data_IF_341011831643
#
_entry.id   IF_341011831643
#
_cell.length_a   1.000
_cell.length_b   1.000
_cell.length_c   1.000
_cell.angle_alpha   90.00
_cell.angle_beta   90.00
_cell.angle_gamma   90.00
#
_symmetry.space_group_name_H-M   'P 1'
#
loop_
_entity.id
_entity.type
_entity.pdbx_description
1 polymer ?
#
# COMPACT_ATOMS: atom_id res chain seq x y z
N UNK A 1 15.92 4.15 18.82
CA UNK A 1 15.61 4.59 17.57
C UNK A 1 15.46 3.02 17.00
N UNK A 2 14.15 2.50 17.13
CA UNK A 2 14.25 0.83 16.36
C UNK A 2 15.08 0.54 14.80
N UNK A 3 16.35 -0.18 14.95
CA UNK A 3 16.81 -0.06 13.61
C UNK A 3 16.35 -0.20 12.26
N UNK A 4 14.84 -1.78 12.98
CA UNK A 4 14.13 -1.91 12.08
C UNK A 4 12.82 -1.26 11.63
N UNK A 5 12.59 -0.38 12.20
CA UNK A 5 11.71 0.33 11.04
C UNK A 5 12.71 1.87 10.58
N UNK A 6 13.85 2.25 10.52
CA UNK A 6 14.41 2.98 9.46
C UNK A 6 14.59 1.96 8.05
N UNK A 7 15.00 0.20 8.40
CA UNK A 7 14.62 -0.34 7.64
C UNK A 7 13.70 -0.72 6.22
N UNK A 8 12.29 -1.03 7.32
CA UNK A 8 11.39 -0.80 7.07
C UNK A 8 10.85 0.32 5.97
N UNK A 9 11.19 1.56 6.32
CA UNK A 9 10.73 3.05 5.57
C UNK A 9 11.54 2.81 4.48
N UNK A 10 13.02 2.19 4.54
CA UNK A 10 13.61 2.76 3.23
C UNK A 10 13.35 1.49 2.36
N UNK A 11 13.21 0.20 2.62
CA UNK A 11 12.39 -0.50 2.01
C UNK A 11 10.49 -0.56 0.82
N UNK A 12 10.18 0.34 1.78
CA UNK A 12 8.95 0.59 1.23
C UNK A 12 8.96 2.10 0.49
N UNK A 13 10.04 2.60 0.64
CA UNK A 13 10.28 3.80 -0.21
C UNK A 13 11.14 3.26 -1.67
N UNK A 14 11.72 2.22 -1.69
CA UNK A 14 12.29 1.48 -2.55
C UNK A 14 11.29 1.07 -3.41
N UNK A 15 10.35 0.32 -2.97
CA UNK A 15 9.15 -0.07 -4.16
C UNK A 15 8.65 0.93 -4.57
N UNK A 16 8.79 2.08 -3.85
CA UNK A 16 7.91 3.78 -4.28
C UNK A 16 7.97 4.36 -5.65
N UNK A 17 9.54 3.57 -6.16
CA UNK A 17 10.02 4.72 -7.45
C UNK A 17 11.44 5.66 -6.48
N UNK A 18 12.10 5.54 -5.43
CA UNK A 18 13.23 6.27 -5.31
C UNK A 18 13.67 5.99 -6.38
N UNK A 19 14.54 7.45 -6.46
CA UNK A 19 15.80 7.92 -7.52
C UNK A 19 17.07 7.51 -7.21
N UNK A 20 18.30 7.08 -7.45
CA UNK A 20 19.50 6.78 -7.27
C UNK A 20 19.97 8.56 -6.67
N UNK A 21 19.16 9.49 -6.88
CA UNK A 21 19.69 10.66 -5.87
C UNK A 21 18.75 10.77 -4.73
N UNK A 22 17.35 10.64 -4.54
CA UNK A 22 17.15 10.49 -3.35
C UNK A 22 17.48 9.60 -2.44
N UNK A 23 17.98 8.22 -3.12
CA UNK A 23 18.66 7.02 -2.23
C UNK A 23 19.80 7.49 -1.97
N UNK A 24 21.06 8.29 -2.78
CA UNK A 24 22.18 8.34 -2.55
C UNK A 24 22.28 9.50 -0.80
N UNK A 25 21.15 9.96 -1.33
CA UNK A 25 20.98 11.65 -0.09
C UNK A 25 20.25 11.13 1.28
N UNK A 26 19.79 9.68 1.22
CA UNK A 26 19.67 9.25 2.68
C UNK A 26 20.28 8.25 2.98
N UNK A 27 21.37 7.81 1.96
CA UNK A 27 22.14 6.84 2.80
C UNK A 27 23.80 7.64 2.07
N UNK A 28 24.69 6.70 2.88
CA UNK A 28 25.81 7.42 2.79
C UNK A 28 26.41 6.96 1.55
N UNK A 29 25.96 6.21 0.54
CA UNK A 29 26.37 5.64 -0.99
C UNK A 29 26.39 7.28 -1.96
N UNK A 30 27.21 7.22 -2.58
CA UNK A 30 27.65 7.71 -3.61
C UNK A 30 26.25 7.47 -5.00
N UNK A 31 26.23 8.40 -5.89
CA UNK A 31 25.00 8.07 -6.50
C UNK A 31 25.32 7.13 -7.58
N UNK A 32 26.65 6.98 -8.00
CA UNK A 32 26.40 5.37 -8.82
C UNK A 32 26.18 3.88 -7.75
N UNK A 33 27.21 4.00 -6.69
CA UNK A 33 26.60 3.25 -5.56
C UNK A 33 24.96 2.74 -5.60
N UNK A 34 24.24 3.88 -5.74
CA UNK A 34 22.54 3.90 -5.24
C UNK A 34 21.88 3.72 -6.70
N UNK A 35 23.03 3.92 -7.72
CA UNK A 35 21.89 3.13 -9.20
C UNK A 35 22.65 1.55 -9.11
N UNK A 36 23.19 1.51 -9.02
CA UNK A 36 24.19 0.06 -9.54
C UNK A 36 23.43 -0.95 -8.23
N UNK A 37 23.12 -0.49 -6.58
CA UNK A 37 21.97 -1.00 -6.36
C UNK A 37 20.75 -0.81 -6.56
N UNK A 38 19.75 -0.03 -7.58
CA UNK A 38 18.60 -0.40 -7.47
C UNK A 38 18.42 -1.28 -9.03
N UNK A 39 19.70 -1.38 -9.53
CA UNK A 39 19.63 -2.05 -10.98
C UNK A 39 20.17 -3.48 -10.52
N UNK A 40 20.60 -3.80 -9.91
CA UNK A 40 20.63 -5.16 -9.22
C UNK A 40 19.77 -5.84 -8.37
N UNK A 41 18.92 -5.13 -7.45
CA UNK A 41 16.86 -5.11 -7.14
C UNK A 41 16.32 -5.57 -8.03
N UNK A 42 16.00 -4.65 -9.02
CA UNK A 42 15.25 -4.85 -10.02
C UNK A 42 15.82 -6.32 -11.38
N UNK A 43 16.92 -6.70 -11.11
CA UNK A 43 17.73 -7.87 -11.63
C UNK A 43 16.83 -8.91 -10.97
N UNK A 44 17.01 -8.45 -9.69
CA UNK A 44 16.40 -9.89 -8.89
C UNK A 44 15.02 -9.99 -8.86
N UNK A 45 14.50 -9.02 -9.25
CA UNK A 45 12.40 -8.97 -9.38
C UNK A 45 12.50 -8.41 -10.48
N UNK A 46 12.21 -8.81 -11.42
CA UNK A 46 12.08 -8.49 -12.72
C UNK A 46 10.52 -8.54 -12.74
N UNK A 47 9.78 -9.17 -12.08
CA UNK A 47 8.91 -9.17 -12.47
C UNK A 47 7.87 -7.93 -11.49
N UNK A 48 8.46 -6.98 -10.38
CA UNK A 48 8.71 -6.11 -9.55
C UNK A 48 8.52 -4.85 -10.87
N UNK A 49 9.98 -4.85 -11.76
CA UNK A 49 9.65 -4.32 -12.37
C UNK A 49 9.22 -3.68 -14.00
N UNK A 50 8.69 -4.92 -14.15
CA UNK A 50 7.39 -5.40 -15.37
C UNK A 50 6.33 -5.11 -14.47
N UNK A 51 5.60 -4.87 -13.53
CA UNK A 51 4.50 -4.25 -12.88
C UNK A 51 4.67 -2.74 -12.98
N UNK A 52 5.25 -1.70 -12.68
CA UNK A 52 6.13 -0.48 -12.75
C UNK A 52 6.05 -0.11 -13.62
N UNK A 53 6.36 -0.91 -15.03
CA UNK A 53 6.16 -0.55 -16.16
C UNK A 53 5.21 -0.29 -16.99
N UNK A 54 4.99 -1.55 -16.61
CA UNK A 54 3.05 -1.94 -16.93
C UNK A 54 2.35 -0.79 -16.31
N UNK A 55 2.08 -0.53 -15.37
CA UNK A 55 1.26 0.58 -14.44
C UNK A 55 1.94 1.95 -14.82
N UNK A 56 2.80 2.11 -15.59
CA UNK A 56 3.11 3.39 -15.75
C UNK A 56 2.68 3.94 -16.92
N UNK A 57 2.40 2.76 -18.01
CA UNK A 57 2.23 3.09 -19.26
C UNK A 57 0.85 2.61 -19.34
N UNK A 58 0.08 2.17 -18.67
CA UNK A 58 -1.17 1.83 -18.57
C UNK A 58 -2.05 3.62 -18.21
N UNK A 59 -1.46 3.86 -16.92
CA UNK A 59 -1.58 4.92 -17.00
C UNK A 59 -1.80 6.29 -17.71
N UNK A 60 -0.34 6.28 -18.62
CA UNK A 60 -0.30 7.08 -19.84
C UNK A 60 -1.39 7.15 -20.76
N UNK A 61 -1.34 5.54 -20.97
CA UNK A 61 -3.25 5.58 -22.23
C UNK A 61 -4.31 6.12 -21.85
N UNK A 62 -3.97 6.09 -20.39
CA UNK A 62 -6.02 5.82 -19.91
C UNK A 62 -6.13 6.78 -18.42
N UNK A 63 -5.16 7.88 -18.90
CA UNK A 63 -5.15 8.92 -17.70
C UNK A 63 -5.50 8.78 -16.08
N UNK A 64 -5.46 7.56 -15.70
CA UNK A 64 -5.80 7.14 -14.57
C UNK A 64 -5.33 5.34 -14.22
N UNK A 65 -5.33 5.46 -13.16
CA UNK A 65 -5.00 3.59 -12.45
C UNK A 65 -6.06 3.28 -11.64
N UNK A 66 -6.24 1.75 -11.52
CA UNK A 66 -7.27 1.35 -10.41
C UNK A 66 -6.63 0.25 -9.88
N UNK A 67 -7.51 0.82 -8.28
CA UNK A 67 -7.36 -0.90 -7.48
C UNK A 67 -7.67 -2.23 -7.93
N UNK A 68 -7.48 -3.27 -6.99
CA UNK A 68 -8.06 -4.40 -7.50
C UNK A 68 -9.48 -4.65 -7.35
N UNK A 69 -10.40 -3.51 -6.83
CA UNK A 69 -11.84 -3.12 -6.51
C UNK A 69 -12.37 -2.33 -7.94
N UNK A 70 -11.57 -1.84 -8.96
CA UNK A 70 -11.77 -0.79 -9.96
C UNK A 70 -12.03 0.30 -9.03
N UNK A 71 -11.61 0.80 -8.44
CA UNK A 71 -11.48 2.15 -7.91
C UNK A 71 -10.77 3.05 -8.58
N UNK A 72 -11.06 4.37 -9.23
CA UNK A 72 -10.19 4.89 -10.10
C UNK A 72 -9.37 5.86 -9.65
N UNK A 73 -8.38 6.19 -9.54
CA UNK A 73 -7.64 7.52 -9.51
C UNK A 73 -6.65 7.85 -10.70
N UNK A 74 -7.32 9.19 -10.98
CA UNK A 74 -6.84 9.98 -12.30
C UNK A 74 -5.37 10.76 -12.01
N UNK A 75 -4.90 10.49 -12.94
CA UNK A 75 -3.65 11.00 -13.34
C UNK A 75 -3.42 12.26 -14.36
N UNK A 76 -3.70 13.50 -13.88
CA UNK A 76 -3.72 14.26 -14.71
C UNK A 76 -2.71 14.77 -15.78
N UNK A 77 -1.10 14.72 -14.42
CA UNK A 77 0.12 14.74 -15.36
C UNK A 77 1.17 13.96 -15.40
N UNK A 78 0.55 13.02 -16.03
CA UNK A 78 1.21 11.80 -16.37
C UNK A 78 1.75 11.61 -17.29
N UNK A 79 1.46 12.86 -18.53
CA UNK A 79 2.28 13.35 -19.65
C UNK A 79 2.85 14.45 -19.42
N UNK A 80 2.48 15.36 -18.81
CA UNK A 80 3.22 16.55 -18.18
C UNK A 80 4.76 16.88 -18.86
N UNK A 81 4.89 17.81 -19.71
CA UNK A 81 6.16 18.24 -20.20
C UNK A 81 7.64 18.03 -19.45
N UNK A 82 6.62 18.65 -18.14
CA UNK A 82 8.11 18.52 -16.86
C UNK A 82 8.37 17.70 -16.36
N UNK A 83 9.33 17.08 -16.42
CA UNK A 83 10.18 15.84 -15.30
C UNK A 83 9.76 15.51 -14.47
N UNK A 84 9.40 16.38 -13.73
CA UNK A 84 9.34 16.48 -11.97
C UNK A 84 8.00 16.50 -11.99
N UNK A 85 7.12 17.13 -12.51
CA UNK A 85 5.67 17.01 -12.14
C UNK A 85 5.45 15.21 -13.12
N UNK A 86 5.84 15.16 -14.12
CA UNK A 86 5.92 13.70 -14.56
C UNK A 86 6.25 12.47 -13.60
N UNK A 87 7.12 12.65 -12.79
CA UNK A 87 7.73 11.90 -12.27
C UNK A 87 7.17 12.01 -11.07
N UNK A 88 6.08 13.19 -10.32
CA UNK A 88 5.25 13.15 -9.23
C UNK A 88 4.54 11.92 -9.50
N UNK A 89 3.73 12.19 -10.97
CA UNK A 89 2.56 11.42 -11.33
C UNK A 89 2.85 9.97 -11.80
N UNK A 90 3.99 9.64 -12.42
CA UNK A 90 4.81 8.28 -12.49
C UNK A 90 4.47 7.58 -11.06
N UNK A 91 5.30 7.59 -9.93
CA UNK A 91 5.54 7.57 -8.47
C UNK A 91 3.63 7.26 -7.89
N UNK A 92 2.48 8.17 -8.45
CA UNK A 92 1.37 7.82 -7.61
C UNK A 92 0.52 6.49 -8.83
N UNK A 93 1.44 6.25 -10.35
CA UNK A 93 0.97 5.73 -11.12
C UNK A 93 0.68 4.02 -10.33
N UNK A 94 2.13 3.94 -9.75
CA UNK A 94 2.38 2.55 -9.04
C UNK A 94 2.17 2.54 -7.92
N UNK A 95 1.75 3.37 -7.08
CA UNK A 95 1.86 3.52 -5.60
C UNK A 95 0.16 3.00 -5.40
N UNK A 96 -0.63 4.40 -6.34
CA UNK A 96 -2.06 4.41 -6.05
C UNK A 96 -2.69 3.24 -5.96
N UNK A 97 -2.23 2.10 -6.88
CA UNK A 97 -3.14 0.78 -7.34
C UNK A 97 -3.04 -0.07 -5.44
N UNK A 98 -1.36 -0.24 -5.07
CA UNK A 98 -1.62 -1.02 -3.88
C UNK A 98 -1.87 -0.34 -2.52
N UNK A 99 -1.56 1.00 -2.56
CA UNK A 99 -2.19 1.91 -1.27
C UNK A 99 -3.52 1.95 -1.53
N UNK A 100 -4.34 2.03 -2.67
CA UNK A 100 -5.36 2.02 -2.43
C UNK A 100 -6.31 0.76 -2.06
N UNK A 101 -5.83 -0.31 -3.10
CA UNK A 101 -6.27 -1.95 -2.91
C UNK A 101 -6.41 -2.48 -1.14
N UNK A 102 -5.03 -1.93 -0.49
CA UNK A 102 -5.09 -2.06 1.09
C UNK A 102 -5.81 -1.75 1.52
N UNK A 103 -6.41 -0.07 1.41
CA UNK A 103 -7.55 0.43 2.10
C UNK A 103 -9.05 0.19 1.46
N UNK A 104 -9.00 -0.08 0.63
CA UNK A 104 -10.37 -1.17 -0.09
C UNK A 104 -10.31 -2.47 0.71
N UNK A 105 -9.90 -3.16 0.70
CA UNK A 105 -9.76 -4.89 1.84
C UNK A 105 -9.85 -4.33 2.96
N UNK A 106 -9.06 -3.51 3.54
CA UNK A 106 -9.58 -2.65 5.43
C UNK A 106 -10.92 -2.53 5.38
N UNK A 107 -11.17 -1.64 4.26
CA UNK A 107 -12.92 -1.34 4.34
C UNK A 107 -13.97 -2.63 4.57
N UNK A 108 -13.67 -3.45 3.47
CA UNK A 108 -14.61 -4.76 2.93
C UNK A 108 -14.22 -5.34 4.52
N UNK A 109 -13.54 -6.00 5.07
CA UNK A 109 -13.10 -6.41 6.73
C UNK A 109 -13.66 -5.39 7.81
N UNK A 110 -13.75 -4.33 7.69
CA UNK A 110 -14.62 -3.24 8.57
C UNK A 110 -16.24 -3.39 8.50
N UNK A 111 -16.60 -3.75 7.47
CA UNK A 111 -18.12 -3.59 7.37
C UNK A 111 -18.66 -5.03 7.52
N UNK A 112 -17.82 -6.30 6.95
CA UNK A 112 -18.17 -7.73 7.49
C UNK A 112 -18.14 -7.63 8.96
N UNK A 113 -17.00 -7.18 9.71
CA UNK A 113 -16.88 -7.24 11.37
C UNK A 113 -18.39 -6.60 11.84
N UNK A 114 -18.29 -5.44 11.55
CA UNK A 114 -19.33 -4.77 12.11
C UNK A 114 -21.01 -5.97 11.64
N UNK A 115 -21.56 -5.92 10.24
CA UNK A 115 -21.97 -7.37 10.11
C UNK A 115 -22.23 -7.88 11.10
N UNK A 116 -21.49 -8.66 11.37
CA UNK A 116 -21.28 -9.80 12.23
C UNK A 116 -21.50 -9.28 13.77
N UNK A 117 -21.20 -8.89 13.65
CA UNK A 117 -21.21 -7.91 15.36
C UNK A 117 -22.22 -7.77 16.13
N UNK A 118 -22.97 -6.61 14.52
CA UNK A 118 -24.93 -6.41 14.81
C UNK A 118 -25.56 -7.90 14.64
N UNK A 119 -25.82 -9.13 13.86
CA UNK A 119 -26.63 -10.14 13.83
C UNK A 119 -26.08 -10.96 14.86
N UNK A 120 -24.82 -11.01 15.64
CA UNK A 120 -24.69 -11.52 17.10
C UNK A 120 -25.16 -10.66 17.82
N UNK A 121 -25.66 -9.74 17.94
CA UNK A 121 -25.88 -8.64 18.89
C UNK A 121 -24.60 -8.61 20.14
N UNK A 122 -23.29 -8.70 19.59
CA UNK A 122 -21.91 -8.10 20.26
C UNK A 122 -22.25 -6.67 20.88
N UNK A 123 -21.64 -6.99 22.44
CA UNK A 123 -21.98 -5.55 23.32
C UNK A 123 -20.48 -4.80 22.69
N UNK A 124 -19.48 -5.22 22.09
CA UNK A 124 -18.42 -5.47 22.01
C UNK A 124 -18.55 -4.22 20.62
N UNK A 125 -17.52 -3.11 20.38
CA UNK A 125 -17.45 -1.78 19.90
C UNK A 125 -16.40 -1.69 19.00
N UNK A 126 -16.53 -1.61 17.57
CA UNK A 126 -15.33 -1.24 17.07
C UNK A 126 -15.41 -0.18 16.73
N UNK A 127 -14.19 1.37 17.43
CA UNK A 127 -14.21 2.47 17.08
C UNK A 127 -13.31 3.44 16.96
N UNK A 128 -12.49 2.70 15.99
CA UNK A 128 -11.66 3.23 14.84
C UNK A 128 -10.91 3.09 14.29
N UNK A 129 -10.37 3.14 13.09
CA UNK A 129 -9.35 2.80 12.27
C UNK A 129 -8.18 4.09 12.59
N UNK A 130 -6.80 3.37 12.54
CA UNK A 130 -5.69 4.05 12.57
C UNK A 130 -4.68 3.31 11.80
N UNK A 131 -3.90 4.46 10.50
CA UNK A 131 -3.63 3.48 9.38
C UNK A 131 -4.21 2.19 8.72
N UNK A 132 -3.38 1.29 9.36
CA UNK A 132 -3.67 0.05 8.98
C UNK A 132 -4.15 -0.76 10.30
N UNK A 133 -4.26 -0.27 11.21
CA UNK A 133 -4.94 -1.16 11.95
C UNK A 133 -6.02 -0.74 12.75
N UNK A 134 -6.82 -1.58 13.42
CA UNK A 134 -8.37 -1.91 13.89
C UNK A 134 -8.37 -1.45 15.28
N UNK A 135 -8.84 -0.66 15.72
CA UNK A 135 -9.09 -0.56 17.46
C UNK A 135 -10.63 -0.86 17.89
N UNK A 136 -11.06 -1.85 19.06
CA UNK A 136 -12.04 -2.56 19.79
C UNK A 136 -12.30 -2.10 20.98
N UNK A 137 -13.17 -2.02 21.04
CA UNK A 137 -13.68 -1.66 22.74
C UNK A 137 -14.61 -3.18 22.89
N UNK A 138 -13.77 -4.49 23.44
CA UNK A 138 -14.16 -5.64 23.68
C UNK A 138 -14.58 -5.67 24.93
N UNK A 139 -16.23 -6.32 25.11
CA UNK A 139 -16.85 -6.93 26.33
C UNK A 139 -16.00 -7.91 27.10
N UNK A 140 -15.69 -7.92 28.32
CA UNK A 140 -15.20 -9.33 28.72
C UNK A 140 -15.28 -10.63 28.54
N UNK A 141 -16.27 -10.49 28.29
CA UNK A 141 -17.52 -11.67 28.02
C UNK A 141 -17.29 -12.34 26.65
N UNK A 142 -16.66 -11.42 25.72
CA UNK A 142 -17.06 -11.75 23.87
C UNK A 142 -15.32 -11.68 23.49
N UNK A 143 -13.92 -11.30 24.39
CA UNK A 143 -12.79 -11.54 23.80
C UNK A 143 -12.56 -12.57 23.34
N UNK A 144 -12.45 -14.10 23.11
CA UNK A 144 -12.24 -15.29 22.76
C UNK A 144 -13.27 -15.30 20.88
N UNK A 145 -14.23 -14.71 21.23
CA UNK A 145 -15.21 -14.95 19.96
C UNK A 145 -14.59 -13.42 19.38
N UNK A 146 -14.57 -12.37 19.48
CA UNK A 146 -13.88 -11.28 19.21
C UNK A 146 -13.00 -11.44 18.23
N UNK A 147 -11.77 -12.04 19.26
CA UNK A 147 -10.62 -12.56 18.65
C UNK A 147 -10.57 -13.13 17.24
N UNK A 148 -11.42 -14.21 17.14
CA UNK A 148 -11.67 -15.18 16.07
C UNK A 148 -12.49 -14.85 15.01
N UNK A 149 -13.45 -13.78 14.80
CA UNK A 149 -14.35 -12.74 14.40
C UNK A 149 -13.66 -12.21 13.61
N UNK A 150 -12.47 -11.66 14.08
CA UNK A 150 -11.13 -9.84 13.72
C UNK A 150 -10.85 -10.89 12.89
N UNK A 151 -10.07 -12.10 12.84
CA UNK A 151 -8.70 -12.81 12.66
C UNK A 151 -9.41 -13.47 11.37
N UNK A 152 -10.58 -14.11 11.35
CA UNK A 152 -11.25 -14.72 10.19
C UNK A 152 -11.66 -13.97 9.29
N UNK A 153 -12.21 -12.43 9.42
CA UNK A 153 -12.33 -11.46 8.21
C UNK A 153 -11.46 -10.70 7.81
N UNK A 154 -10.36 -10.42 8.63
CA UNK A 154 -9.25 -9.71 8.15
C UNK A 154 -8.50 -10.62 7.37
N UNK A 155 -7.95 -11.98 7.58
CA UNK A 155 -7.79 -12.77 6.98
C UNK A 155 -8.14 -13.76 5.29
N UNK A 156 -9.54 -13.56 5.69
CA UNK A 156 -10.73 -13.89 4.28
C UNK A 156 -10.34 -13.02 3.08
N UNK A 157 -10.01 -11.85 3.36
CA UNK A 157 -9.21 -10.97 2.28
C UNK A 157 -8.48 -10.89 1.35
N UNK A 158 -7.56 -11.92 2.05
CA UNK A 158 -6.00 -12.33 1.43
C UNK A 158 -6.30 -12.84 0.27
N UNK A 159 -7.76 -14.14 0.24
CA UNK A 159 -7.95 -15.17 -1.07
C UNK A 159 -8.66 -14.29 -2.00
N UNK A 160 -8.55 -12.60 -2.23
CA UNK A 160 -9.58 -12.06 -3.53
C UNK A 160 -8.62 -12.44 -4.84
#
# INVERSE_FOLDING_TARGET
>A
LNPSSAASDVYKRQIYGVSAFGLSNQSNLSRSEAKNMIESYFDAYPTLKNYISNQINFARENGYVETILGRRRYLRDINARNPIVRGGAERNAVNAPVQGSAADIIKIAMVNIYQKMSSENLKSKMLIQVHDELVFEIHNLEIEKMKKLISNEMLSLIHI
#
